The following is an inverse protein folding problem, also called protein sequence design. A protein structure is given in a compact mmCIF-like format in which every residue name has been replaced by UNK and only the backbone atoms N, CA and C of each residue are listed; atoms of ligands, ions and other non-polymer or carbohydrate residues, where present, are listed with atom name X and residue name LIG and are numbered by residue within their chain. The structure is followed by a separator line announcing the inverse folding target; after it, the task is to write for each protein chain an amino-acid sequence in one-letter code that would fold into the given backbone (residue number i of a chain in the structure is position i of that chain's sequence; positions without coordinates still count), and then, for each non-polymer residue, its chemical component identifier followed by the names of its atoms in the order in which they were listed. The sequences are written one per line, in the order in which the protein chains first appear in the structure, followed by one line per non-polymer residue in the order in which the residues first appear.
data_IF_304716060383
#
_entry.id   IF_304716060383
#
_cell.length_a   1.000
_cell.length_b   1.000
_cell.length_c   1.000
_cell.angle_alpha   90.00
_cell.angle_beta   90.00
_cell.angle_gamma   90.00
#
_symmetry.space_group_name_H-M   'P 1'
#
loop_
_entity.id
_entity.type
_entity.pdbx_description
1 polymer ?
#
# COMPACT_ATOMS: atom_id res chain seq x y z
N UNK A 1 13.96 -66.96 8.17
CA UNK A 1 13.09 -66.04 8.32
C UNK A 1 13.35 -64.62 8.47
N UNK A 2 14.31 -64.84 8.43
CA UNK A 2 14.86 -62.71 8.22
C UNK A 2 14.45 -62.11 7.17
N UNK A 3 13.91 -62.66 5.79
CA UNK A 3 13.72 -62.08 4.73
C UNK A 3 12.31 -61.46 4.94
N UNK A 4 10.93 -62.50 5.91
CA UNK A 4 10.00 -62.31 5.35
C UNK A 4 9.89 -61.15 6.30
N UNK A 5 10.29 -60.91 7.79
CA UNK A 5 9.91 -60.07 8.60
C UNK A 5 10.58 -58.64 7.81
N UNK A 6 11.53 -58.47 7.02
CA UNK A 6 11.87 -57.08 6.33
C UNK A 6 11.06 -56.71 5.01
N UNK A 7 10.48 -57.65 4.49
CA UNK A 7 9.49 -57.90 3.57
C UNK A 7 8.07 -57.68 3.45
N UNK A 8 7.71 -57.84 5.19
CA UNK A 8 6.67 -57.29 5.34
C UNK A 8 6.72 -55.97 6.13
N UNK A 9 7.31 -55.45 6.83
CA UNK A 9 8.16 -53.31 7.11
C UNK A 9 7.91 -53.02 6.30
N UNK A 10 8.86 -53.64 4.72
CA UNK A 10 8.98 -52.95 3.54
C UNK A 10 7.35 -52.70 3.15
N UNK A 11 6.44 -53.61 2.98
CA UNK A 11 4.81 -53.73 2.30
C UNK A 11 4.40 -52.78 3.16
N UNK A 12 4.57 -52.78 4.95
CA UNK A 12 3.50 -52.03 5.25
C UNK A 12 4.23 -50.33 5.10
N UNK A 13 5.64 -50.03 4.93
CA UNK A 13 5.96 -48.68 4.62
C UNK A 13 5.36 -48.10 3.65
N UNK A 14 5.07 -49.32 2.60
CA UNK A 14 4.97 -48.66 1.01
C UNK A 14 3.16 -48.64 1.37
N UNK A 15 2.80 -48.94 1.70
CA UNK A 15 1.01 -48.76 2.50
C UNK A 15 0.91 -47.86 3.04
N UNK A 16 2.16 -46.94 3.86
CA UNK A 16 1.87 -45.72 4.20
C UNK A 16 1.98 -44.59 3.48
N UNK A 17 2.95 -45.07 2.78
CA UNK A 17 3.86 -43.82 1.84
C UNK A 17 2.19 -43.45 0.57
N UNK A 18 2.17 -45.00 0.26
CA UNK A 18 0.74 -44.84 -0.40
C UNK A 18 -0.54 -44.08 -0.01
N UNK A 19 -1.13 -43.77 1.15
CA UNK A 19 -1.44 -43.44 1.84
C UNK A 19 -1.36 -41.97 2.22
N UNK A 20 -0.41 -41.08 2.26
CA UNK A 20 0.17 -40.08 2.30
C UNK A 20 0.44 -39.73 0.58
N UNK A 21 0.85 -40.14 -0.24
CA UNK A 21 0.59 -39.78 -0.92
C UNK A 21 -0.58 -39.57 -1.69
N UNK A 22 -1.39 -40.37 -1.65
CA UNK A 22 -3.35 -39.88 -1.76
C UNK A 22 -3.26 -38.78 -1.10
N UNK A 23 -3.30 -38.58 0.22
CA UNK A 23 -3.61 -37.32 0.87
C UNK A 23 -3.01 -36.34 0.57
N UNK A 24 -1.89 -36.14 0.29
CA UNK A 24 -1.24 -34.92 -0.85
C UNK A 24 -1.76 -34.67 -1.67
N UNK A 25 -2.10 -35.33 -2.96
CA UNK A 25 -2.98 -35.03 -4.27
C UNK A 25 -4.48 -34.50 -4.06
N UNK A 26 -4.78 -35.17 -3.02
CA UNK A 26 -6.08 -34.60 -2.69
C UNK A 26 -5.86 -33.26 -2.03
N UNK A 27 -5.04 -32.93 -1.12
CA UNK A 27 -4.83 -31.54 -0.97
C UNK A 27 -4.32 -30.85 -1.59
N UNK A 28 -3.53 -31.19 -2.80
CA UNK A 28 -3.08 -30.49 -3.92
C UNK A 28 -4.09 -30.18 -4.43
N UNK A 29 -4.86 -31.27 -4.95
CA UNK A 29 -6.02 -31.02 -5.73
C UNK A 29 -7.05 -29.78 -5.28
N UNK A 30 -7.00 -29.52 -4.06
CA UNK A 30 -7.65 -29.27 -2.81
C UNK A 30 -7.55 -27.84 -2.73
N UNK A 31 -6.55 -27.43 -2.45
CA UNK A 31 -5.43 -26.40 -3.09
C UNK A 31 -5.93 -25.35 -4.25
N UNK A 32 -5.26 -26.18 -5.70
CA UNK A 32 -5.70 -25.78 -7.06
C UNK A 32 -7.05 -25.54 -7.21
N UNK A 33 -7.96 -25.92 -6.83
CA UNK A 33 -9.51 -26.04 -6.78
C UNK A 33 -9.82 -24.78 -6.47
N UNK A 34 -9.16 -24.42 -4.85
CA UNK A 34 -8.92 -23.18 -4.14
C UNK A 34 -8.26 -21.77 -5.04
N UNK A 35 -7.41 -22.21 -5.28
CA UNK A 35 -6.87 -21.10 -6.24
C UNK A 35 -7.09 -20.78 -7.65
N UNK A 36 -8.51 -20.49 -7.84
CA UNK A 36 -9.09 -20.18 -9.15
C UNK A 36 -8.54 -18.96 -8.95
N UNK A 37 -7.77 -18.91 -10.25
CA UNK A 37 -7.02 -17.69 -10.94
C UNK A 37 -5.52 -17.85 -11.57
N UNK A 38 -5.03 -17.88 -12.86
CA UNK A 38 -4.07 -17.88 -12.92
C UNK A 38 -3.14 -16.76 -13.31
N UNK A 39 -3.70 -15.17 -13.22
CA UNK A 39 -2.91 -13.98 -12.81
C UNK A 39 -3.90 -13.45 -11.67
N UNK A 40 -3.52 -12.47 -10.88
CA UNK A 40 -4.36 -11.02 -10.22
C UNK A 40 -4.81 -9.92 -10.71
N UNK A 41 -4.65 -10.24 -12.20
CA UNK A 41 -6.02 -9.28 -12.80
C UNK A 41 -7.38 -10.21 -12.72
N UNK A 42 -7.27 -11.50 -12.03
CA UNK A 42 -8.29 -12.19 -12.48
C UNK A 42 -9.54 -11.65 -11.34
N UNK A 43 -10.19 -11.29 -10.84
CA UNK A 43 -11.27 -10.18 -10.47
C UNK A 43 -11.68 -11.80 -9.68
N UNK A 44 -11.41 -12.80 -9.80
CA UNK A 44 -11.47 -14.39 -9.28
C UNK A 44 -10.14 -13.87 -7.70
N UNK A 45 -9.45 -13.51 -7.74
CA UNK A 45 -8.19 -13.16 -7.04
C UNK A 45 -8.43 -12.00 -6.20
N UNK A 46 -8.92 -11.11 -6.49
CA UNK A 46 -9.77 -10.43 -5.70
C UNK A 46 -11.28 -10.68 -4.94
N UNK A 47 -12.13 -11.27 -5.76
CA UNK A 47 -13.07 -11.98 -4.81
C UNK A 47 -12.74 -13.24 -3.78
N UNK A 48 -11.25 -14.00 -3.89
CA UNK A 48 -10.62 -14.57 -2.74
C UNK A 48 -10.49 -14.03 -1.71
N UNK A 49 -9.87 -12.64 -1.78
CA UNK A 49 -9.22 -11.63 -0.70
C UNK A 49 -10.52 -11.02 -0.46
N UNK A 50 -11.82 -10.55 -1.00
CA UNK A 50 -12.58 -10.07 -0.55
C UNK A 50 -13.31 -11.08 0.95
N UNK A 51 -13.03 -12.43 0.20
CA UNK A 51 -13.83 -13.79 1.02
C UNK A 51 -16.03 -14.01 1.01
N UNK A 52 -15.59 -14.80 1.60
CA UNK A 52 -17.09 -15.17 1.55
C UNK A 52 -18.53 -14.65 2.52
N UNK A 53 -17.82 -13.75 3.31
CA UNK A 53 -18.57 -12.76 4.81
C UNK A 53 -17.46 -12.13 5.12
N UNK A 54 -18.35 -11.45 6.30
CA UNK A 54 -17.36 -10.54 6.91
C UNK A 54 -17.08 -11.01 8.08
N UNK A 55 -16.64 -12.18 8.83
CA UNK A 55 -16.42 -12.68 9.45
C UNK A 55 -15.22 -13.58 9.49
N UNK A 56 -14.98 -13.70 7.95
CA UNK A 56 -13.70 -14.12 7.62
C UNK A 56 -12.16 -13.34 7.92
N UNK A 57 -11.69 -14.29 8.88
CA UNK A 57 -10.57 -12.92 9.50
C UNK A 57 -9.30 -12.63 8.61
N UNK A 58 -8.87 -11.63 8.55
CA UNK A 58 -8.21 -11.20 7.67
C UNK A 58 -8.52 -11.08 5.97
N UNK A 59 -9.66 -11.19 5.89
CA UNK A 59 -10.16 -10.72 4.25
C UNK A 59 -10.35 -9.37 4.44
N UNK A 60 -10.89 -9.09 3.25
CA UNK A 60 -11.25 -7.10 2.61
C UNK A 60 -12.53 -6.83 2.97
N UNK A 61 -13.99 -8.02 3.67
CA UNK A 61 -14.78 -7.69 3.61
C UNK A 61 -14.44 -7.78 5.07
N UNK A 62 -14.18 -8.56 6.06
CA UNK A 62 -14.12 -7.87 7.72
C UNK A 62 -13.13 -6.64 7.69
N UNK A 63 -12.10 -6.49 7.11
CA UNK A 63 -10.95 -5.44 7.39
C UNK A 63 -12.18 -4.13 6.93
N UNK A 64 -12.85 -4.01 5.66
CA UNK A 64 -13.56 -2.52 5.50
C UNK A 64 -14.74 -2.67 6.70
N UNK A 65 -15.16 -3.86 7.47
CA UNK A 65 -16.08 -3.61 8.40
C UNK A 65 -15.27 -2.94 10.08
N UNK A 66 -14.28 -3.34 10.04
CA UNK A 66 -13.04 -2.75 10.72
C UNK A 66 -12.79 -0.99 10.60
N UNK A 67 -12.78 -0.51 9.27
CA UNK A 67 -12.55 0.55 9.19
C UNK A 67 -13.61 1.35 9.02
N UNK A 68 -15.06 0.63 8.80
CA UNK A 68 -15.88 1.58 9.03
C UNK A 68 -16.17 1.64 10.50
N UNK A 69 -16.08 1.04 11.38
CA UNK A 69 -16.57 1.41 12.70
C UNK A 69 -15.26 1.68 13.54
N UNK A 70 -13.96 1.89 12.96
CA UNK A 70 -12.81 2.65 13.43
C UNK A 70 -13.04 3.99 12.99
N UNK A 71 -13.65 4.35 11.78
CA UNK A 71 -14.40 5.74 11.07
C UNK A 71 -15.85 6.10 11.53
N UNK A 72 -16.59 5.78 12.38
CA UNK A 72 -17.92 5.79 13.26
C UNK A 72 -17.43 6.26 14.36
N UNK A 73 -16.64 5.26 15.09
CA UNK A 73 -15.69 5.72 16.51
C UNK A 73 -15.18 7.25 16.42
N UNK A 74 -14.38 7.15 15.37
CA UNK A 74 -13.83 8.70 15.64
C UNK A 74 -14.76 10.19 15.23
N UNK A 75 -15.34 9.59 14.62
CA UNK A 75 -16.89 10.39 14.37
C UNK A 75 -17.61 10.88 15.54
N UNK A 76 -18.05 9.96 16.74
CA UNK A 76 -18.02 9.80 17.76
C UNK A 76 -17.71 10.71 18.55
N UNK A 77 -16.19 10.57 18.70
CA UNK A 77 -15.04 11.07 19.63
C UNK A 77 -15.12 12.33 19.61
N UNK A 78 -15.51 13.29 18.51
CA UNK A 78 -15.24 14.67 18.11
C UNK A 78 -16.17 15.34 18.80
N UNK A 79 -17.10 14.85 19.44
CA UNK A 79 -18.10 15.51 20.14
C UNK A 79 -19.59 15.80 19.07
N UNK A 80 -20.16 17.27 19.99
CA UNK A 80 -21.25 17.47 19.23
C UNK A 80 -20.77 18.99 18.22
N UNK A 81 -19.99 19.13 18.68
CA UNK A 81 -19.67 20.91 17.61
C UNK A 81 -19.15 20.64 16.44
N UNK A 82 -19.47 20.12 15.73
CA UNK A 82 -19.14 19.78 14.44
C UNK A 82 -17.53 20.20 14.17
N UNK A 83 -16.52 20.22 14.59
CA UNK A 83 -15.06 20.63 14.72
C UNK A 83 -14.46 19.98 13.76
N UNK A 84 -13.60 20.53 12.95
CA UNK A 84 -12.69 20.29 11.89
C UNK A 84 -12.09 18.32 12.06
N UNK A 85 -12.57 17.67 11.14
CA UNK A 85 -11.95 16.57 11.22
C UNK A 85 -13.69 15.48 11.62
N UNK A 86 -14.37 16.28 12.00
CA UNK A 86 -15.64 15.31 12.10
C UNK A 86 -16.55 14.88 10.94
N UNK A 87 -16.50 16.02 9.98
CA UNK A 87 -17.34 15.50 8.83
C UNK A 87 -16.56 14.71 7.79
N UNK A 88 -15.52 15.06 8.09
CA UNK A 88 -14.19 13.96 7.31
C UNK A 88 -14.30 12.26 7.34
N UNK A 89 -14.29 12.01 9.07
CA UNK A 89 -14.67 10.72 9.15
C UNK A 89 -15.72 10.32 9.65
N UNK A 90 -17.00 11.28 9.32
CA UNK A 90 -17.84 10.74 9.23
C UNK A 90 -18.39 10.56 7.35
N UNK A 91 -17.76 11.16 6.73
CA UNK A 91 -17.54 10.56 5.10
C UNK A 91 -16.93 9.50 4.78
N UNK A 92 -16.01 9.56 5.77
CA UNK A 92 -15.24 8.12 5.28
C UNK A 92 -16.17 6.97 5.93
N UNK A 93 -17.26 7.21 7.23
CA UNK A 93 -17.45 5.96 7.66
C UNK A 93 -18.72 5.66 6.42
N UNK A 94 -19.64 6.79 6.06
CA UNK A 94 -20.26 6.75 4.90
C UNK A 94 -19.83 5.99 3.70
N UNK A 95 -18.94 6.00 3.09
CA UNK A 95 -18.33 5.55 1.68
C UNK A 95 -17.84 4.05 1.61
N UNK A 96 -17.32 3.65 3.08
CA UNK A 96 -17.15 1.96 3.39
C UNK A 96 -18.25 1.27 3.00
N UNK A 97 -19.59 2.08 4.28
CA UNK A 97 -20.53 1.60 4.59
C UNK A 97 -20.58 0.67 5.31
N UNK A 98 -22.32 0.53 6.06
CA UNK A 98 -22.80 0.03 7.54
C UNK A 98 -22.85 -2.02 7.17
N UNK A 99 -22.77 -1.91 6.18
CA UNK A 99 -23.66 -3.30 5.37
C UNK A 99 -22.42 -4.23 4.53
N UNK A 100 -22.67 -5.05 4.98
CA UNK A 100 -21.78 -5.99 4.22
C UNK A 100 -23.18 -6.79 3.21
N UNK A 101 -24.01 -6.83 2.76
CA UNK A 101 -24.68 -7.49 1.39
C UNK A 101 -25.16 -6.95 0.14
N UNK A 102 -24.47 -7.60 -0.59
CA UNK A 102 -25.15 -6.85 -2.01
C UNK A 102 -26.38 -5.85 -1.83
N UNK A 103 -26.54 -4.95 -2.69
CA UNK A 103 -27.82 -3.97 -2.21
C UNK A 103 -28.88 -4.14 -3.58
N UNK A 104 -29.89 -4.35 -3.17
CA UNK A 104 -30.89 -4.62 -3.57
C UNK A 104 -31.57 -3.75 -5.16
N UNK A 105 -30.97 -3.22 -5.22
CA UNK A 105 -31.06 -1.80 -6.68
C UNK A 105 -30.29 -2.64 -7.41
N UNK A 106 -28.63 -3.39 -7.28
CA UNK A 106 -27.26 -3.97 -7.78
C UNK A 106 -26.81 -2.76 -8.16
N UNK A 107 -26.94 -1.98 -7.34
CA UNK A 107 -25.62 -1.02 -7.79
C UNK A 107 -24.98 -0.83 -6.70
N UNK A 108 -23.83 -1.08 -6.07
CA UNK A 108 -23.12 -1.07 -5.11
C UNK A 108 -22.81 0.57 -4.63
N UNK A 109 -23.13 1.10 -3.55
CA UNK A 109 -22.92 2.36 -3.37
C UNK A 109 -21.92 2.88 -2.64
N UNK A 110 -21.38 1.89 -1.70
CA UNK A 110 -20.16 1.65 -0.80
C UNK A 110 -19.48 0.45 -0.99
N UNK A 111 -18.31 0.83 0.06
CA UNK A 111 -17.07 -0.52 0.01
C UNK A 111 -17.47 -1.58 -0.33
N UNK A 112 -18.02 -1.76 1.06
CA UNK A 112 -18.89 -2.90 1.51
C UNK A 112 -19.81 -3.78 1.09
N UNK A 113 -20.89 -2.84 0.45
CA UNK A 113 -21.65 -3.31 -1.17
C UNK A 113 -20.88 -3.98 -1.88
N UNK A 114 -19.92 -3.17 -2.16
CA UNK A 114 -19.42 -4.08 -3.41
C UNK A 114 -18.72 -5.14 -3.17
N UNK A 115 -17.86 -5.16 -2.35
CA UNK A 115 -16.75 -6.18 -1.73
C UNK A 115 -17.85 -7.28 -1.56
N UNK A 116 -18.91 -7.40 -1.03
CA UNK A 116 -19.91 -8.33 -0.68
C UNK A 116 -20.68 -8.72 -1.83
N UNK A 117 -20.76 -8.12 -3.16
CA UNK A 117 -21.60 -8.27 -4.30
C UNK A 117 -20.35 -9.23 -5.45
N UNK A 118 -18.77 -8.34 -5.10
CA UNK A 118 -17.80 -9.31 -5.45
C UNK A 118 -18.09 -10.79 -5.15
N UNK A 119 -17.42 -10.63 -3.81
CA UNK A 119 -17.07 -12.31 -2.72
C UNK A 119 -18.51 -13.32 -3.39
N UNK A 120 -20.14 -12.59 -3.45
CA UNK A 120 -20.90 -13.00 -3.41
C UNK A 120 -21.15 -13.89 -4.86
N UNK A 121 -20.79 -13.26 -5.82
CA UNK A 121 -20.57 -13.73 -7.27
C UNK A 121 -20.47 -15.58 -7.39
N UNK A 122 -20.88 -16.14 -8.15
CA UNK A 122 -20.85 -17.56 -8.59
C UNK A 122 -20.39 -17.67 -9.89
N UNK A 123 -20.21 -17.03 -10.23
CA UNK A 123 -19.17 -17.10 -11.72
C UNK A 123 -19.75 -17.58 -12.89
N UNK A 124 -20.95 -17.56 -12.78
CA UNK A 124 -21.96 -18.27 -13.86
C UNK A 124 -21.95 -17.46 -15.22
N UNK A 125 -21.71 -16.19 -14.85
CA UNK A 125 -21.49 -15.16 -16.09
C UNK A 125 -19.82 -14.60 -16.37
N UNK A 126 -19.29 -15.04 -17.19
CA UNK A 126 -17.86 -14.31 -17.16
C UNK A 126 -17.88 -12.70 -17.31
N UNK A 127 -18.78 -12.50 -17.63
CA UNK A 127 -18.91 -10.86 -17.62
C UNK A 127 -19.27 -10.13 -16.75
N UNK A 128 -20.03 -10.40 -15.80
CA UNK A 128 -20.28 -10.10 -14.00
C UNK A 128 -18.78 -10.29 -13.36
N UNK A 129 -17.91 -11.05 -13.13
CA UNK A 129 -16.67 -10.82 -12.63
C UNK A 129 -16.18 -9.43 -12.46
N UNK A 130 -15.49 -9.83 -13.89
CA UNK A 130 -14.69 -8.19 -14.01
C UNK A 130 -15.48 -7.19 -13.91
N UNK A 131 -16.76 -6.81 -14.50
CA UNK A 131 -17.35 -5.95 -13.58
C UNK A 131 -17.40 -5.61 -12.33
N UNK A 132 -17.86 -6.29 -11.60
CA UNK A 132 -17.98 -6.16 -9.92
C UNK A 132 -16.49 -6.03 -9.15
N UNK A 133 -15.46 -6.51 -9.97
CA UNK A 133 -14.26 -5.91 -9.58
C UNK A 133 -13.77 -4.40 -9.79
N UNK A 134 -14.24 -3.87 -10.88
CA UNK A 134 -14.33 -2.88 -11.36
C UNK A 134 -15.20 -1.62 -10.64
N UNK A 135 -16.27 -2.15 -9.71
CA UNK A 135 -16.84 -1.27 -8.82
C UNK A 135 -16.25 -1.19 -7.41
N UNK A 136 -15.35 -2.46 -7.27
CA UNK A 136 -14.95 -2.30 -5.94
C UNK A 136 -13.69 -1.29 -6.01
N UNK A 137 -13.08 -1.51 -7.64
CA UNK A 137 -12.14 0.08 -7.73
C UNK A 137 -12.51 0.69 -7.26
N UNK A 138 -13.63 1.37 -7.78
CA UNK A 138 -13.83 2.79 -8.08
C UNK A 138 -14.53 2.91 -6.36
N UNK A 139 -15.28 2.09 -5.52
CA UNK A 139 -15.29 2.78 -4.28
C UNK A 139 -14.21 2.84 -3.84
N UNK A 140 -13.03 2.00 -3.41
CA UNK A 140 -11.72 2.17 -3.51
C UNK A 140 -10.91 3.32 -3.09
N UNK A 141 -11.31 3.61 -4.32
CA UNK A 141 -10.40 4.81 -4.80
C UNK A 141 -11.56 6.04 -4.26
N UNK A 142 -12.59 6.44 -4.40
CA UNK A 142 -13.10 7.09 -3.21
C UNK A 142 -13.07 6.98 -1.75
N UNK A 143 -12.75 5.63 -1.24
CA UNK A 143 -12.55 5.53 0.27
C UNK A 143 -10.90 6.14 0.64
N UNK A 144 -10.26 5.91 -0.39
CA UNK A 144 -8.78 6.46 -0.50
C UNK A 144 -8.78 7.89 -0.44
N UNK A 145 -9.52 8.60 -1.37
CA UNK A 145 -9.78 10.30 -1.69
C UNK A 145 -10.22 10.84 -0.06
N UNK A 146 -10.79 9.96 0.32
CA UNK A 146 -11.86 10.20 2.03
C UNK A 146 -10.88 10.65 3.24
N UNK A 147 -10.21 9.11 3.49
CA UNK A 147 -9.29 8.70 3.89
C UNK A 147 -8.08 10.04 3.80
N UNK A 148 -7.38 10.04 2.93
CA UNK A 148 -6.86 11.20 2.71
C UNK A 148 -7.19 12.43 3.70
N UNK A 149 -8.70 12.88 3.23
CA UNK A 149 -8.95 14.01 3.99
C UNK A 149 -9.08 13.89 5.40
N UNK A 150 -9.38 12.84 6.19
CA UNK A 150 -9.33 12.54 7.40
C UNK A 150 -7.59 12.58 7.78
N UNK A 151 -6.74 12.44 7.16
CA UNK A 151 -5.61 12.51 7.44
C UNK A 151 -4.73 14.11 7.58
N UNK A 152 -5.39 14.63 6.29
CA UNK A 152 -5.07 16.30 6.49
C UNK A 152 -5.27 16.78 8.29
N UNK A 153 -6.18 16.35 8.29
CA UNK A 153 -7.35 16.81 9.86
C UNK A 153 -6.46 16.30 11.34
N UNK A 154 -5.72 15.50 10.99
CA UNK A 154 -4.37 14.80 11.95
C UNK A 154 -4.13 16.25 13.01
N UNK A 155 -3.96 17.03 13.17
CA UNK A 155 -3.84 18.09 13.97
C UNK A 155 -4.88 18.64 15.18
N UNK A 156 -5.88 18.32 14.30
CA UNK A 156 -7.67 19.14 15.01
C UNK A 156 -7.66 17.54 15.78
N UNK A 157 -6.95 16.68 15.86
CA UNK A 157 -7.40 15.43 16.75
C UNK A 157 -6.50 15.70 18.16
N UNK A 158 -7.37 16.13 19.07
CA UNK A 158 -6.81 16.27 20.22
C UNK A 158 -6.78 14.91 21.38
N UNK A 159 -6.44 14.92 22.51
CA UNK A 159 -6.63 13.75 23.69
C UNK A 159 -7.82 13.83 23.99
N UNK A 160 -8.70 14.89 24.30
CA UNK A 160 -10.11 15.22 24.24
C UNK A 160 -10.89 15.18 22.81
N UNK A 161 -10.61 14.95 21.96
CA UNK A 161 -11.08 14.59 20.28
C UNK A 161 -10.69 14.37 19.75
N UNK A 162 -10.83 12.59 20.16
CA UNK A 162 -10.76 11.39 19.41
C UNK A 162 -9.17 10.94 18.60
N UNK A 163 -8.19 11.93 19.21
CA UNK A 163 -6.56 11.00 18.64
C UNK A 163 -6.37 9.91 18.67
N UNK A 164 -6.77 8.57 20.05
CA UNK A 164 -6.48 7.41 19.54
C UNK A 164 -7.69 6.52 18.70
N UNK A 165 -8.85 7.32 18.45
CA UNK A 165 -9.31 6.92 17.37
C UNK A 165 -9.10 7.20 16.18
N UNK A 166 -8.26 8.06 15.55
CA UNK A 166 -7.96 8.69 14.89
C UNK A 166 -6.66 7.66 14.52
N UNK A 167 -5.42 7.10 15.77
CA UNK A 167 -4.85 6.25 15.43
C UNK A 167 -5.45 4.98 14.70
N UNK A 168 -6.27 4.48 15.64
CA UNK A 168 -7.63 3.09 15.07
C UNK A 168 -7.34 3.09 13.63
N UNK A 169 -8.27 4.24 12.97
CA UNK A 169 -8.79 4.82 12.31
C UNK A 169 -7.54 4.21 11.00
N UNK A 170 -6.22 5.04 11.33
CA UNK A 170 -5.11 4.68 10.14
C UNK A 170 -4.97 3.32 10.20
N UNK A 171 -4.93 2.56 11.49
CA UNK A 171 -4.12 0.76 11.35
C UNK A 171 -5.23 0.48 10.43
N UNK A 172 -6.66 0.54 10.92
CA UNK A 172 -7.14 -0.22 9.91
C UNK A 172 -7.64 0.16 8.58
N UNK A 173 -7.38 1.13 7.93
CA UNK A 173 -6.98 1.38 6.84
C UNK A 173 -5.91 0.78 6.01
N UNK A 174 -4.68 1.00 6.65
CA UNK A 174 -3.35 0.80 6.64
C UNK A 174 -3.78 -0.98 6.50
N UNK A 175 -4.31 -1.64 7.26
CA UNK A 175 -4.60 -3.37 7.23
C UNK A 175 -4.97 -3.25 5.86
N UNK A 176 -6.41 -2.95 5.59
CA UNK A 176 -7.59 -2.76 4.20
C UNK A 176 -6.35 -3.16 3.09
N UNK A 177 -5.90 -1.35 3.31
CA UNK A 177 -5.22 -0.90 2.13
C UNK A 177 -4.03 -2.00 1.37
N UNK A 178 -3.34 -2.98 2.43
CA UNK A 178 -2.47 -3.57 2.37
C UNK A 178 -3.00 -5.07 1.52
N UNK A 179 -3.55 -5.14 2.06
CA UNK A 179 -4.41 -6.64 1.47
C UNK A 179 -4.99 -6.42 0.56
N UNK A 180 -5.62 -5.35 -0.16
CA UNK A 180 -6.64 -4.68 -1.16
C UNK A 180 -5.26 -4.95 -2.43
N UNK A 181 -4.52 -3.97 -2.00
CA UNK A 181 -2.99 -3.94 -2.65
C UNK A 181 -2.60 -4.96 -3.45
N UNK A 182 -2.24 -5.64 -2.04
CA UNK A 182 -1.77 -7.42 -2.40
C UNK A 182 -3.04 -8.49 -3.08
N UNK A 183 -4.09 -7.84 -3.52
CA UNK A 183 -4.66 -8.70 -4.18
C UNK A 183 -4.36 -8.39 -6.26
N UNK A 184 -3.73 -7.15 -6.00
CA UNK A 184 -3.69 -6.79 -7.36
C UNK A 184 -2.22 -6.76 -7.80
N UNK A 185 -1.40 -6.93 -6.01
CA UNK A 185 0.49 -7.33 -6.58
C UNK A 185 0.62 -8.44 -7.25
N UNK A 186 -0.23 -9.47 -7.23
CA UNK A 186 0.00 -10.64 -8.39
C UNK A 186 -0.21 -10.67 -9.47
N UNK A 187 -0.45 -9.62 -9.72
CA UNK A 187 -0.93 -9.01 -11.63
C UNK A 187 0.39 -8.55 -11.94
N UNK A 188 1.11 -8.20 -11.07
CA UNK A 188 2.63 -7.38 -11.51
C UNK A 188 3.41 -8.86 -11.61
N UNK A 189 3.20 -9.86 -10.82
CA UNK A 189 3.64 -10.77 -11.05
C UNK A 189 4.19 -11.82 -12.37
N UNK A 190 3.30 -11.52 -13.38
CA UNK A 190 3.15 -12.42 -14.81
C UNK A 190 3.58 -11.54 -15.93
N UNK A 191 3.69 -9.99 -15.80
CA UNK A 191 3.52 -9.17 -16.41
C UNK A 191 5.24 -9.06 -17.06
N UNK A 192 5.95 -9.10 -18.13
CA UNK A 192 6.84 -8.53 -18.40
C UNK A 192 6.79 -7.17 -18.46
N UNK A 193 7.76 -6.39 -17.47
CA UNK A 193 7.54 -5.29 -17.75
C UNK A 193 8.55 -4.37 -18.86
N UNK A 194 8.30 -3.64 -19.92
CA UNK A 194 8.75 -3.56 -20.61
C UNK A 194 9.80 -2.41 -20.04
N UNK A 195 11.49 -2.41 -20.41
CA UNK A 195 12.49 -1.97 -20.31
C UNK A 195 12.31 -0.09 -19.91
N UNK A 196 12.65 0.46 -19.08
CA UNK A 196 12.68 2.24 -19.88
C UNK A 196 12.21 2.49 -20.66
N UNK A 197 13.22 2.23 -22.03
CA UNK A 197 13.50 2.27 -23.08
C UNK A 197 12.04 2.07 -23.70
N UNK A 198 11.54 0.85 -23.75
CA UNK A 198 10.21 0.04 -24.32
C UNK A 198 9.18 1.07 -23.57
N UNK A 199 9.23 1.12 -22.37
CA UNK A 199 7.96 2.04 -21.87
C UNK A 199 8.23 3.41 -22.78
N UNK A 200 9.00 4.17 -22.50
CA UNK A 200 9.08 5.47 -23.75
C UNK A 200 8.73 5.09 -24.85
N UNK A 201 8.87 4.08 -25.37
CA UNK A 201 8.47 3.86 -26.40
C UNK A 201 6.50 4.02 -26.94
N UNK A 202 6.31 3.23 -26.05
CA UNK A 202 5.13 2.85 -25.76
C UNK A 202 4.01 4.57 -25.49
N UNK A 203 5.00 5.00 -24.45
CA UNK A 203 4.41 6.55 -24.13
C UNK A 203 4.32 7.50 -25.65
N UNK A 204 5.38 7.22 -26.62
CA UNK A 204 5.51 7.79 -27.79
C UNK A 204 4.15 7.33 -28.53
N UNK A 205 4.07 5.94 -28.79
CA UNK A 205 2.96 5.91 -29.35
C UNK A 205 1.36 5.93 -28.85
N UNK A 206 1.27 5.85 -27.43
CA UNK A 206 -0.10 6.11 -26.78
C UNK A 206 -0.32 8.14 -27.14
N UNK A 207 0.76 8.78 -27.23
CA UNK A 207 0.55 9.93 -27.04
C UNK A 207 -0.22 10.61 -28.50
N UNK A 208 0.90 9.96 -29.61
CA UNK A 208 0.42 9.90 -31.25
C UNK A 208 -0.99 9.85 -30.98
N UNK A 209 -1.21 8.43 -30.81
CA UNK A 209 -2.91 8.10 -30.88
C UNK A 209 -3.60 9.19 -30.03
N UNK A 210 -3.02 9.82 -28.65
CA UNK A 210 -4.26 10.66 -28.56
C UNK A 210 -4.35 12.21 -29.32
N UNK A 211 -3.19 12.05 -29.81
CA UNK A 211 -3.14 13.42 -30.95
C UNK A 211 -3.65 13.81 -31.84
N UNK A 212 -3.95 12.47 -33.10
CA UNK A 212 -4.59 11.76 -33.90
C UNK A 212 -6.20 11.99 -33.66
N UNK A 213 -6.43 11.13 -32.74
CA UNK A 213 -8.11 11.62 -32.00
C UNK A 213 -8.55 12.79 -31.51
N UNK A 214 -7.55 13.31 -30.94
CA UNK A 214 -7.57 14.61 -30.49
C UNK A 214 -7.83 16.08 -32.12
N UNK A 215 -7.38 15.73 -33.11
CA UNK A 215 -6.97 16.12 -34.24
C UNK A 215 -8.19 15.43 -35.06
N UNK A 216 -8.89 14.71 -35.31
CA UNK A 216 -10.08 14.24 -35.46
C UNK A 216 -11.43 15.09 -35.18
N UNK A 217 -11.64 15.43 -33.36
CA UNK A 217 -12.19 15.67 -33.09
C UNK A 217 -12.62 17.32 -34.10
N UNK A 218 -11.63 17.96 -34.65
CA UNK A 218 -11.27 19.31 -34.60
C UNK A 218 -11.09 20.22 -33.58
N UNK A 219 -12.06 20.69 -32.46
CA UNK A 219 -12.11 21.71 -31.24
C UNK A 219 -10.58 21.13 -30.58
N UNK A 220 -10.36 20.45 -30.72
CA UNK A 220 -9.30 19.43 -29.84
C UNK A 220 -8.11 19.75 -30.08
N UNK A 221 -7.67 20.96 -31.06
CA UNK A 221 -6.28 21.04 -31.81
C UNK A 221 -5.24 21.39 -30.64
N UNK A 222 -5.51 22.11 -29.54
CA UNK A 222 -4.21 22.30 -28.59
C UNK A 222 -3.72 21.08 -27.55
N UNK A 223 -4.81 20.50 -27.58
CA UNK A 223 -4.57 18.88 -26.50
C UNK A 223 -3.69 17.63 -27.52
N UNK A 224 -4.25 18.18 -28.96
CA UNK A 224 -3.57 17.11 -29.85
C UNK A 224 -2.50 17.73 -30.12
N UNK A 225 -1.69 19.16 -29.82
CA UNK A 225 -0.26 19.77 -29.75
C UNK A 225 0.13 19.65 -28.79
N UNK A 226 -0.19 19.35 -27.93
CA UNK A 226 0.21 19.18 -26.63
C UNK A 226 0.52 17.69 -26.81
N UNK A 227 -0.15 16.51 -26.63
CA UNK A 227 0.02 15.43 -26.74
C UNK A 227 1.20 14.50 -28.10
N UNK A 228 1.02 15.72 -29.33
CA UNK A 228 2.58 15.64 -30.19
C UNK A 228 4.03 15.97 -29.59
N UNK A 229 3.73 16.85 -28.89
CA UNK A 229 4.74 17.49 -28.09
C UNK A 229 5.57 16.36 -26.92
N UNK A 230 4.47 15.67 -26.13
CA UNK A 230 4.93 14.51 -25.40
C UNK A 230 5.30 13.46 -26.26
N UNK A 231 4.78 13.11 -27.19
CA UNK A 231 5.63 12.11 -27.83
C UNK A 231 6.86 12.10 -28.62
N UNK A 232 7.13 13.24 -28.90
CA UNK A 232 8.27 13.79 -29.27
C UNK A 232 9.62 13.86 -27.95
N UNK A 233 9.10 14.11 -26.97
CA UNK A 233 9.96 14.18 -25.90
C UNK A 233 10.20 12.99 -25.16
N UNK A 234 9.32 11.92 -25.38
CA UNK A 234 9.43 10.45 -24.98
C UNK A 234 9.77 9.54 -25.41
N UNK A 235 10.45 9.99 -27.25
CA UNK A 235 11.06 9.51 -28.25
C UNK A 235 12.51 10.14 -28.12
N UNK A 236 12.81 11.36 -27.85
CA UNK A 236 14.31 11.85 -27.15
C UNK A 236 14.66 11.15 -25.82
N UNK A 237 13.55 10.89 -25.35
CA UNK A 237 13.91 9.78 -23.94
C UNK A 237 14.23 8.38 -24.18
N UNK A 238 13.51 7.82 -25.09
CA UNK A 238 13.77 6.61 -25.37
C UNK A 238 15.54 6.25 -25.90
N UNK A 239 15.59 7.95 -26.90
CA UNK A 239 17.26 7.53 -27.08
C UNK A 239 18.30 8.02 -26.02
N UNK A 240 17.96 8.18 -24.81
CA UNK A 240 19.14 7.53 -23.99
C UNK A 240 19.47 9.07 -23.40
N UNK A 241 19.15 10.19 -23.03
CA UNK A 241 20.05 11.16 -22.24
C UNK A 241 18.83 11.68 -21.09
N UNK A 242 19.23 11.38 -20.15
CA UNK A 242 18.35 11.29 -19.20
C UNK A 242 17.45 12.84 -18.47
N UNK A 243 17.84 13.44 -19.00
CA UNK A 243 17.59 15.30 -19.33
C UNK A 243 16.57 15.19 -19.95
N UNK A 244 15.83 14.40 -20.91
CA UNK A 244 14.79 14.28 -21.10
C UNK A 244 13.51 13.63 -20.66
N UNK A 245 14.03 13.17 -18.95
CA UNK A 245 12.74 12.63 -18.27
C UNK A 245 12.20 14.10 -17.32
N UNK A 246 12.79 15.06 -17.27
CA UNK A 246 11.81 16.31 -16.53
C UNK A 246 11.07 16.92 -17.90
N UNK A 247 11.76 16.77 -19.05
CA UNK A 247 10.58 17.30 -20.13
C UNK A 247 9.44 16.71 -20.51
N UNK A 248 9.79 15.16 -20.19
CA UNK A 248 8.68 14.93 -20.51
C UNK A 248 7.13 14.55 -19.04
N UNK A 249 7.83 15.23 -17.58
CA UNK A 249 7.00 15.23 -16.99
C UNK A 249 6.44 17.11 -17.15
N UNK A 250 7.04 17.78 -17.55
CA UNK A 250 6.72 19.18 -18.18
C UNK A 250 5.74 19.16 -18.95
N UNK A 251 5.87 18.16 -19.73
CA UNK A 251 4.85 18.34 -21.06
C UNK A 251 3.80 17.25 -20.92
N UNK A 252 3.72 16.00 -19.71
CA UNK A 252 2.66 15.61 -19.16
C UNK A 252 2.15 15.98 -18.67
N UNK A 253 2.25 17.14 -17.63
CA UNK A 253 1.69 17.97 -16.56
C UNK A 253 0.58 19.33 -17.46
N UNK A 254 1.48 19.55 -18.57
CA UNK A 254 1.06 20.42 -19.31
C UNK A 254 -0.16 19.65 -20.36
N UNK A 255 -0.16 18.15 -20.72
CA UNK A 255 -1.12 17.84 -21.28
C UNK A 255 -2.31 17.46 -20.25
N UNK A 256 -2.10 17.15 -19.41
CA UNK A 256 -3.47 16.82 -18.13
C UNK A 256 -3.41 18.16 -17.80
N UNK A 257 -3.41 19.28 -17.63
CA UNK A 257 -4.13 20.35 -17.30
C UNK A 257 -4.39 21.13 -18.79
N UNK A 258 -4.01 20.76 -20.17
CA UNK A 258 -4.96 21.04 -21.40
C UNK A 258 -6.37 19.96 -21.19
N UNK A 259 -6.35 18.63 -20.60
CA UNK A 259 -7.53 17.83 -20.90
C UNK A 259 -8.41 18.17 -19.55
N UNK A 260 -8.06 18.34 -18.13
CA UNK A 260 -8.66 19.00 -17.37
C UNK A 260 -9.80 20.14 -17.86
N UNK A 261 -8.82 20.90 -18.50
CA UNK A 261 -9.72 22.11 -18.39
C UNK A 261 -10.46 22.32 -20.02
N UNK A 262 -11.12 21.11 -20.64
CA UNK A 262 -11.79 21.23 -21.52
C UNK A 262 -13.03 21.28 -21.02
N UNK A 263 -13.82 21.67 -21.40
CA UNK A 263 -14.91 23.05 -21.17
C UNK A 263 -15.94 21.97 -20.92
N UNK A 264 -16.14 20.86 -21.93
CA UNK A 264 -17.74 20.16 -22.16
C UNK A 264 -17.19 18.62 -21.47
N UNK A 265 -18.29 17.78 -20.65
CA UNK A 265 -17.84 16.40 -20.32
C UNK A 265 -17.37 15.65 -21.71
N UNK A 266 -18.78 16.39 -22.65
CA UNK A 266 -18.70 15.92 -23.64
C UNK A 266 -17.66 15.73 -25.03
N UNK A 267 -16.59 16.37 -24.75
CA UNK A 267 -15.00 16.83 -25.27
C UNK A 267 -13.67 15.92 -24.68
N UNK A 268 -13.74 15.89 -23.24
CA UNK A 268 -13.29 14.76 -22.55
C UNK A 268 -13.79 13.38 -22.61
N UNK A 269 -14.74 12.98 -22.53
CA UNK A 269 -15.37 11.21 -22.83
C UNK A 269 -15.16 11.11 -24.63
N UNK A 270 -14.48 11.86 -25.70
CA UNK A 270 -13.66 11.64 -27.11
C UNK A 270 -12.74 11.10 -26.60
N UNK A 271 -11.41 11.68 -25.69
CA UNK A 271 -10.38 11.17 -25.72
C UNK A 271 -10.06 10.74 -24.57
N UNK A 272 -11.21 10.51 -23.45
CA UNK A 272 -11.23 10.08 -22.17
C UNK A 272 -9.96 8.46 -22.23
N UNK A 273 -10.54 7.66 -22.92
CA UNK A 273 -9.44 6.83 -23.45
C UNK A 273 -8.00 7.06 -24.04
N UNK A 274 -7.94 7.85 -24.80
CA UNK A 274 -6.21 7.71 -25.40
C UNK A 274 -5.78 8.62 -24.24
N UNK A 275 -6.02 9.43 -23.46
CA UNK A 275 -5.67 10.22 -22.65
C UNK A 275 -5.36 8.99 -21.50
N UNK A 276 -5.98 8.13 -20.52
CA UNK A 276 -6.05 7.55 -19.78
C UNK A 276 -4.96 6.74 -19.79
N UNK A 277 -4.82 5.73 -21.47
CA UNK A 277 -3.80 5.47 -22.14
C UNK A 277 -2.28 5.83 -21.62
N UNK A 278 -2.32 7.04 -21.53
CA UNK A 278 -0.62 8.22 -21.93
C UNK A 278 -1.13 8.39 -20.60
N UNK A 279 -1.44 8.48 -19.51
CA UNK A 279 -1.47 8.60 -18.21
C UNK A 279 -0.95 7.83 -17.62
N UNK A 280 -1.69 6.44 -17.80
CA UNK A 280 -1.31 5.41 -17.34
C UNK A 280 0.23 4.78 -17.48
N UNK A 281 0.65 5.04 -18.60
CA UNK A 281 2.04 4.95 -18.97
C UNK A 281 2.90 5.52 -18.53
N UNK A 282 2.47 7.31 -18.69
CA UNK A 282 3.44 8.15 -18.03
C UNK A 282 3.83 7.97 -16.21
N UNK A 283 2.71 7.09 -15.80
CA UNK A 283 2.64 7.72 -14.31
C UNK A 283 3.36 6.08 -13.89
N UNK A 284 3.95 4.82 -14.98
CA UNK A 284 4.61 3.98 -14.55
C UNK A 284 6.23 4.63 -14.77
N UNK A 285 6.38 5.14 -15.74
CA UNK A 285 7.60 6.02 -16.15
C UNK A 285 8.02 7.05 -14.71
N UNK A 286 6.74 7.03 -14.30
CA UNK A 286 7.16 7.99 -13.07
C UNK A 286 7.60 7.40 -11.86
N UNK A 287 6.73 6.44 -11.67
CA UNK A 287 7.10 5.57 -10.52
C UNK A 287 8.17 4.62 -10.68
N UNK A 288 8.41 4.38 -11.61
CA UNK A 288 10.18 3.35 -11.88
C UNK A 288 11.24 4.99 -11.92
N UNK A 289 11.20 5.94 -12.12
CA UNK A 289 11.89 7.12 -11.52
C UNK A 289 12.26 7.39 -10.20
N UNK A 290 10.90 7.29 -9.35
CA UNK A 290 11.13 7.62 -7.83
C UNK A 290 11.49 6.69 -6.98
N UNK A 291 11.40 5.31 -7.79
CA UNK A 291 11.95 3.84 -7.06
C UNK A 291 13.45 3.88 -7.58
N UNK A 292 13.75 4.12 -8.66
CA UNK A 292 15.07 4.37 -8.71
C UNK A 292 15.64 5.55 -7.70
N UNK A 293 15.17 6.94 -7.19
CA UNK A 293 15.68 7.56 -6.34
C UNK A 293 15.66 7.19 -5.31
N UNK A 294 14.60 6.63 -4.79
CA UNK A 294 14.70 6.05 -3.30
C UNK A 294 15.40 4.97 -3.29
N UNK A 295 16.00 3.84 -4.27
CA UNK A 295 16.73 2.70 -4.08
C UNK A 295 18.06 3.46 -3.71
N UNK A 296 18.65 4.61 -4.78
CA UNK A 296 19.70 5.98 -4.27
C UNK A 296 19.50 6.24 -3.35
N UNK A 297 18.87 6.92 -2.60
CA UNK A 297 18.60 7.49 -1.53
C UNK A 297 18.85 6.12 -0.16
N UNK A 298 18.55 4.84 -0.22
CA UNK A 298 18.72 3.86 0.62
C UNK A 298 19.99 4.12 0.96
N UNK A 299 20.71 3.84 0.32
CA UNK A 299 22.56 3.99 0.43
C UNK A 299 22.73 2.21 1.02
N UNK A 300 24.08 2.27 1.37
CA UNK A 300 24.86 1.18 1.63
C UNK A 300 24.90 0.37 2.90
N UNK A 301 24.37 1.64 3.89
CA UNK A 301 24.25 1.32 5.75
C UNK A 301 25.54 2.14 6.31
N UNK A 302 26.51 1.38 5.89
CA UNK A 302 27.92 2.02 6.29
C UNK A 302 28.08 3.32 6.76
N UNK A 303 27.91 4.42 6.87
CA UNK A 303 28.99 5.87 7.45
C UNK A 303 28.44 6.81 5.90
N UNK A 304 27.18 6.83 5.04
CA UNK A 304 26.68 7.73 4.19
C UNK A 304 25.64 8.04 4.76
N UNK A 305 25.15 8.59 5.80
CA UNK A 305 23.89 8.97 6.54
C UNK A 305 22.93 8.62 5.87
N UNK A 306 22.56 7.89 4.68
CA UNK A 306 21.27 7.99 3.63
C UNK A 306 19.72 6.91 4.96
N UNK A 307 19.10 6.44 4.26
CA UNK A 307 17.90 6.08 5.07
C UNK A 307 18.31 4.92 5.84
N UNK A 308 18.77 3.99 5.45
CA UNK A 308 19.09 2.65 5.79
C UNK A 308 20.13 3.20 7.42
N UNK A 309 21.15 4.02 7.26
CA UNK A 309 21.67 4.19 8.47
C UNK A 309 21.06 4.83 9.20
N UNK A 310 20.17 5.77 8.84
CA UNK A 310 18.91 6.26 9.37
C UNK A 310 18.04 5.04 10.90
N UNK A 311 17.50 4.34 9.52
CA UNK A 311 16.88 3.59 10.21
C UNK A 311 17.70 2.26 11.38
N UNK A 312 18.96 2.20 10.81
CA UNK A 312 19.31 1.82 11.92
C UNK A 312 19.50 2.50 13.27
N UNK A 313 20.18 3.71 13.28
CA UNK A 313 20.16 4.58 14.47
C UNK A 313 18.58 4.68 14.95
N UNK A 314 17.55 4.19 14.57
CA UNK A 314 16.19 4.68 14.96
C UNK A 314 16.16 3.18 15.63
N UNK A 315 16.43 2.34 14.97
CA UNK A 315 16.34 0.98 15.73
C UNK A 315 17.41 0.83 17.37
N UNK A 316 18.48 0.86 17.23
CA UNK A 316 19.27 1.04 18.38
C UNK A 316 18.47 2.11 19.32
N UNK A 317 18.01 3.38 18.67
CA UNK A 317 17.34 3.98 19.95
C UNK A 317 16.57 3.45 20.51
N UNK A 318 15.33 3.02 19.72
CA UNK A 318 14.12 2.25 20.25
C UNK A 318 14.20 1.03 21.28
N UNK A 319 14.96 0.18 20.77
CA UNK A 319 15.44 -0.67 21.50
C UNK A 319 16.26 -0.40 22.79
N UNK A 320 17.29 0.52 23.20
CA UNK A 320 17.70 0.88 24.05
C UNK A 320 16.75 1.59 24.88
N UNK A 321 15.63 2.29 24.48
CA UNK A 321 13.99 2.97 25.13
C UNK A 321 13.09 1.27 25.77
N UNK A 322 13.16 0.53 24.94
CA UNK A 322 12.50 -0.63 25.04
C UNK A 322 13.36 -1.56 26.47
N UNK A 323 14.19 -1.50 26.61
CA UNK A 323 15.33 -1.79 27.46
C UNK A 323 15.83 -1.32 28.55
N UNK A 324 15.01 0.00 28.76
CA UNK A 324 15.27 0.78 29.62
C UNK A 324 14.90 -0.19 31.32
N UNK A 325 15.78 -0.19 32.38
CA UNK A 325 15.60 -0.67 33.51
C UNK A 325 14.83 -0.47 34.41
N UNK A 326 14.38 0.83 34.09
CA UNK A 326 12.77 1.35 35.04
C UNK A 326 11.53 0.88 34.26
N UNK A 327 11.84 0.36 32.92
CA UNK A 327 10.52 -0.35 32.01
C UNK A 327 10.48 -2.13 32.22
N UNK A 328 11.30 -2.43 33.18
CA UNK A 328 12.21 -3.94 33.28
C UNK A 328 12.11 -4.24 34.98
N UNK A 329 10.93 -4.05 35.54
CA UNK A 329 10.25 -4.70 36.92
C UNK A 329 9.90 -5.74 36.18
N UNK A 330 10.38 -6.96 38.01
CA UNK A 330 10.23 -8.16 37.78
C UNK A 330 8.50 -8.20 37.16
N UNK A 331 8.36 -9.11 36.24
CA UNK A 331 6.21 -9.14 35.59
C UNK A 331 5.42 -9.39 36.99
N UNK A 332 5.65 -9.91 38.17
CA UNK A 332 4.92 -9.49 39.50
C UNK A 332 4.47 -8.45 40.27
N UNK A 333 5.84 -7.26 40.36
CA UNK A 333 5.89 -6.32 40.56
C UNK A 333 5.61 -5.15 39.10
N UNK A 334 5.80 -5.38 38.37
CA UNK A 334 5.56 -4.24 37.26
C UNK A 334 3.92 -3.62 36.98
N UNK A 335 3.98 -2.34 37.10
CA UNK A 335 2.59 -1.19 36.87
C UNK A 335 2.42 -1.98 35.63
N UNK A 336 0.99 -2.17 35.55
CA UNK A 336 0.50 -1.94 33.98
C UNK A 336 1.17 -1.14 32.62
N UNK A 337 1.28 0.11 32.97
CA UNK A 337 1.75 1.09 32.49
C UNK A 337 3.31 1.01 32.02
N UNK A 338 3.93 0.30 32.84
CA UNK A 338 5.80 -0.08 32.58
C UNK A 338 5.37 -0.76 31.35
N UNK A 339 4.43 -2.19 31.13
CA UNK A 339 4.77 -2.98 30.48
C UNK A 339 3.78 -2.64 29.13
N UNK A 340 3.23 -1.90 29.46
CA UNK A 340 2.77 -1.07 28.21
C UNK A 340 3.45 -0.24 27.24
N UNK A 341 3.85 0.83 27.96
CA UNK A 341 5.28 1.61 27.58
C UNK A 341 6.28 0.90 26.78
N UNK A 342 6.39 -0.36 27.73
CA UNK A 342 7.95 -1.32 27.38
C UNK A 342 7.04 -1.87 25.87
N UNK A 343 5.85 -2.03 25.40
CA UNK A 343 5.54 -2.77 24.46
C UNK A 343 5.30 -1.59 23.30
N UNK A 344 5.39 -0.31 23.15
CA UNK A 344 4.92 -0.22 22.31
C UNK A 344 7.03 0.84 21.95
N UNK A 345 7.42 0.55 22.33
CA UNK A 345 8.88 0.91 22.11
C UNK A 345 9.42 -0.43 21.38
N UNK A 346 9.29 -1.72 21.75
CA UNK A 346 9.22 -2.95 21.10
C UNK A 346 8.78 -3.20 20.01
N UNK A 347 7.26 -2.50 19.74
CA UNK A 347 6.83 -2.38 18.70
C UNK A 347 7.22 -1.36 17.37
N UNK A 348 8.06 -0.50 18.02
CA UNK A 348 8.49 0.84 17.25
C UNK A 348 9.84 -0.09 16.73
N UNK A 349 10.57 -0.57 17.92
CA UNK A 349 12.12 -1.69 17.88
C UNK A 349 11.61 -2.47 16.36
N UNK A 350 10.45 -3.65 16.73
CA UNK A 350 10.39 -4.79 15.10
C UNK A 350 10.03 -3.80 14.11
N UNK A 351 8.98 -2.60 14.04
CA UNK A 351 8.46 -2.00 13.11
C UNK A 351 9.96 -1.46 12.13
N UNK A 352 10.64 -1.08 12.86
CA UNK A 352 12.08 -0.71 12.07
C UNK A 352 12.67 -1.75 11.47
N UNK A 353 12.57 -3.06 12.67
CA UNK A 353 13.18 -4.46 12.02
C UNK A 353 14.50 -4.70 12.50
N UNK A 354 14.94 -5.70 13.13
CA UNK A 354 16.47 -5.56 13.34
C UNK A 354 17.64 -6.11 11.52
N UNK A 355 18.17 -5.15 11.71
CA UNK A 355 18.96 -5.27 10.33
C UNK A 355 18.05 -5.48 9.05
N UNK A 356 18.76 -6.84 8.17
CA UNK A 356 17.68 -7.59 7.02
C UNK A 356 16.71 -8.46 7.37
N UNK A 357 16.61 -8.83 8.63
CA UNK A 357 15.56 -10.49 8.74
C UNK A 357 13.78 -9.39 8.50
N UNK A 358 13.59 -8.13 8.83
CA UNK A 358 12.25 -8.04 8.88
C UNK A 358 12.25 -6.36 9.08
N UNK A 359 10.97 -5.75 9.31
CA UNK A 359 10.43 -4.63 9.28
C UNK A 359 11.38 -4.05 8.03
N UNK A 360 11.30 -2.44 8.39
CA UNK A 360 12.05 -1.31 7.63
C UNK A 360 13.35 -1.68 6.60
N UNK A 361 14.20 -1.73 8.00
CA UNK A 361 15.42 -2.20 7.09
C UNK A 361 15.77 -2.96 6.26
N UNK A 362 14.50 -4.65 6.66
CA UNK A 362 14.63 -5.81 5.19
C UNK A 362 14.43 -5.02 3.88
N UNK A 363 13.16 -4.45 4.19
CA UNK A 363 12.76 -4.07 3.06
C UNK A 363 13.80 -3.04 2.04
N UNK A 364 14.66 -2.06 2.86
CA UNK A 364 15.52 -1.18 2.36
C UNK A 364 16.67 -1.86 1.80
N UNK A 365 16.93 -2.78 2.28
CA UNK A 365 17.93 -3.87 1.97
C UNK A 365 17.42 -4.77 0.66
N UNK A 366 15.96 -5.16 0.70
CA UNK A 366 15.71 -5.30 -0.68
C UNK A 366 15.80 -4.72 -1.84
N UNK A 367 15.16 -3.53 -1.61
CA UNK A 367 15.66 -2.33 -2.57
C UNK A 367 16.57 -1.88 -3.27
N UNK A 368 17.69 -1.45 -2.09
CA UNK A 368 19.03 -1.70 -2.27
C UNK A 368 19.50 -3.18 -3.62
N UNK A 369 19.15 -4.14 -3.48
CA UNK A 369 19.06 -5.44 -4.07
C UNK A 369 18.61 -5.32 -5.47
N UNK A 370 17.61 -4.28 -5.30
CA UNK A 370 16.34 -5.01 -6.55
C UNK A 370 16.97 -4.20 -8.04
N UNK A 371 16.88 -5.13 -9.12
CA UNK A 371 17.51 -4.66 -10.68
C UNK A 371 16.72 -3.72 -11.20
N UNK A 372 17.59 -2.81 -11.88
CA UNK A 372 17.26 -1.81 -12.08
C UNK A 372 16.39 -1.62 -13.54
N UNK A 373 17.30 -3.15 -14.24
CA UNK A 373 16.60 -3.33 -15.87
C UNK A 373 15.47 -3.94 -15.31
N UNK A 374 14.88 -4.60 -14.26
CA UNK A 374 13.38 -5.15 -14.24
C UNK A 374 12.25 -3.99 -13.09
N UNK A 375 11.80 -3.24 -13.32
CA UNK A 375 10.92 -1.78 -13.27
C UNK A 375 9.81 -2.64 -12.74
N UNK A 376 9.70 -3.72 -12.25
CA UNK A 376 8.63 -4.37 -11.21
C UNK A 376 9.24 -4.81 -9.90
N UNK A 377 10.60 -5.29 -10.05
CA UNK A 377 11.30 -5.66 -8.59
C UNK A 377 11.57 -4.10 -8.27
N UNK A 378 12.31 -3.88 -8.64
CA UNK A 378 12.07 -2.21 -8.47
C UNK A 378 10.77 -1.42 -7.66
N UNK A 379 9.67 -1.36 -8.61
CA UNK A 379 8.84 -0.48 -8.16
C UNK A 379 7.85 -1.61 -6.72
N UNK A 380 8.14 -2.97 -6.87
CA UNK A 380 7.04 -3.71 -5.89
C UNK A 380 8.45 -3.36 -4.53
N UNK A 381 9.36 -3.72 -4.60
CA UNK A 381 10.77 -3.55 -3.17
C UNK A 381 10.20 -1.79 -3.13
N UNK A 382 10.37 -0.50 -3.48
CA UNK A 382 10.01 0.33 -3.14
C UNK A 382 8.79 0.46 -2.47
N UNK A 383 8.05 -0.18 -3.20
CA UNK A 383 6.36 0.13 -2.17
C UNK A 383 6.55 -0.63 -0.80
N UNK A 384 7.08 -1.92 -0.72
CA UNK A 384 7.26 -2.50 0.47
C UNK A 384 8.17 -1.62 1.24
N UNK A 385 9.25 -0.94 1.53
CA UNK A 385 10.04 0.46 1.78
C UNK A 385 8.51 1.49 2.24
N UNK A 386 7.74 1.77 1.51
CA UNK A 386 6.68 3.09 1.73
C UNK A 386 5.72 2.62 2.96
N UNK A 387 5.35 0.86 2.82
CA UNK A 387 4.32 0.54 3.41
C UNK A 387 5.18 0.75 4.79
N UNK A 388 6.65 -0.30 5.21
CA UNK A 388 7.09 -0.14 5.88
C UNK A 388 7.17 1.02 6.82
N UNK A 389 7.75 2.21 5.78
CA UNK A 389 7.79 3.10 6.78
C UNK A 389 6.89 3.80 7.19
N UNK A 390 5.64 3.50 7.04
CA UNK A 390 4.59 3.89 7.40
C UNK A 390 3.96 3.21 8.79
N UNK A 391 4.10 1.98 8.77
CA UNK A 391 4.33 1.32 9.76
C UNK A 391 5.24 1.50 10.68
N UNK A 392 6.55 2.00 10.94
CA UNK A 392 7.46 2.79 11.56
C UNK A 392 7.05 4.50 12.29
N UNK A 393 6.76 4.87 11.23
CA UNK A 393 5.61 5.99 11.51
C UNK A 393 4.77 6.04 12.61
N UNK A 394 3.54 5.12 12.68
CA UNK A 394 2.45 4.64 13.18
C UNK A 394 3.02 3.99 14.70
N UNK A 395 3.89 3.35 14.94
CA UNK A 395 4.73 3.14 15.60
C UNK A 395 5.22 3.98 16.70
N UNK A 396 5.91 5.27 15.81
CA UNK A 396 6.69 6.01 16.78
C UNK A 396 5.42 6.98 17.07
N UNK A 397 4.49 7.47 16.37
CA UNK A 397 3.25 8.09 16.72
C UNK A 397 3.08 7.46 18.28
N UNK A 398 2.60 6.38 18.24
CA UNK A 398 1.75 5.57 19.68
C UNK A 398 3.04 5.99 21.10
N UNK A 399 4.56 5.67 20.48
CA UNK A 399 5.35 6.43 21.59
C UNK A 399 5.13 8.08 21.88
N UNK A 400 5.25 8.76 20.89
CA UNK A 400 5.25 10.06 21.43
C UNK A 400 3.65 10.45 22.00
N UNK A 401 2.22 9.80 21.55
CA UNK A 401 1.31 10.01 22.51
C UNK A 401 1.63 9.55 23.90
N UNK A 402 2.57 8.85 24.15
CA UNK A 402 2.67 8.52 25.27
C UNK A 402 4.01 9.08 26.37
N UNK A 403 4.05 9.99 25.88
CA UNK A 403 5.63 10.66 26.04
C UNK A 403 5.22 11.50 27.76
N UNK A 404 3.90 11.50 28.31
CA UNK A 404 3.87 12.18 29.68
C UNK A 404 4.37 10.51 30.69
N UNK A 405 3.82 9.93 30.17
CA UNK A 405 3.86 8.34 30.80
C UNK A 405 5.22 7.84 30.80
N UNK A 406 5.88 7.90 29.81
CA UNK A 406 7.68 7.90 29.43
C UNK A 406 8.09 8.95 30.42
N UNK A 407 7.80 9.96 30.52
CA UNK A 407 8.29 10.83 31.57
C UNK A 407 8.14 10.39 33.04
N UNK A 408 6.81 10.25 33.42
CA UNK A 408 6.96 9.77 34.85
C UNK A 408 7.98 8.15 35.20
N UNK A 409 7.53 7.38 34.31
CA UNK A 409 8.41 6.30 34.14
C UNK A 409 9.40 6.16 34.50
N UNK A 410 10.27 7.02 33.47
CA UNK A 410 11.85 6.94 33.73
C UNK A 410 12.54 8.27 34.54
N UNK A 411 12.05 8.46 35.40
CA UNK A 411 12.57 9.44 36.49
C UNK A 411 12.71 11.26 36.36
N UNK A 412 11.96 11.45 35.45
CA UNK A 412 11.49 12.49 34.86
C UNK A 412 12.25 13.21 34.30
N UNK A 413 12.61 14.42 33.52
CA UNK A 413 13.20 15.31 32.14
C UNK A 413 14.74 15.18 32.64
N UNK A 414 15.14 14.68 33.60
CA UNK A 414 16.26 15.27 33.92
C UNK A 414 16.87 14.04 33.93
N UNK A 415 16.87 12.58 33.80
CA UNK A 415 17.26 11.20 33.98
C UNK A 415 17.20 10.25 32.74
N UNK A 416 17.16 8.80 33.09
CA UNK A 416 17.30 8.13 31.87
C UNK A 416 16.17 8.21 30.70
N UNK A 417 14.95 9.14 31.06
CA UNK A 417 13.54 9.75 29.92
C UNK A 417 14.36 10.65 28.98
N UNK A 418 15.01 11.53 29.38
CA UNK A 418 15.64 12.59 28.39
C UNK A 418 17.18 12.20 27.58
N UNK A 419 17.25 10.84 27.86
CA UNK A 419 18.36 10.40 27.25
C UNK A 419 17.86 9.90 26.32
N UNK A 420 17.14 8.70 26.44
CA UNK A 420 16.35 7.59 25.64
C UNK A 420 14.91 8.34 24.81
N UNK A 421 14.31 8.88 25.45
CA UNK A 421 13.35 9.05 24.39
C UNK A 421 13.66 10.14 23.75
N UNK A 422 14.54 11.14 24.03
CA UNK A 422 14.79 12.11 22.99
C UNK A 422 15.64 11.63 22.26
N UNK A 423 16.71 10.67 21.93
CA UNK A 423 17.21 9.94 21.16
C UNK A 423 16.15 9.34 19.89
N UNK A 424 15.04 8.61 20.49
CA UNK A 424 13.94 8.17 19.94
C UNK A 424 13.69 9.50 18.88
N UNK A 425 13.09 10.33 19.48
CA UNK A 425 12.40 11.26 18.79
C UNK A 425 13.71 11.94 17.44
N UNK A 426 15.02 12.18 18.11
CA UNK A 426 15.93 12.91 17.29
C UNK A 426 16.31 11.91 16.17
N UNK A 427 16.54 10.43 16.31
CA UNK A 427 16.86 9.67 15.49
C UNK A 427 15.53 9.22 14.62
N UNK A 428 14.43 9.40 14.84
CA UNK A 428 12.61 9.43 14.18
C UNK A 428 13.03 10.57 12.87
N UNK A 429 13.53 11.74 13.59
CA UNK A 429 13.03 13.25 12.78
C UNK A 429 14.42 12.76 11.56
N UNK A 430 15.20 12.27 12.00
CA UNK A 430 16.65 12.14 11.17
C UNK A 430 16.04 11.10 10.09
N UNK A 431 15.57 10.26 10.26
CA UNK A 431 15.00 9.21 9.22
C UNK A 431 14.19 9.70 8.62
N UNK A 432 12.93 10.43 9.07
CA UNK A 432 12.15 11.13 8.34
C UNK A 432 12.70 12.06 7.38
N UNK A 433 13.38 12.98 7.87
CA UNK A 433 14.15 14.23 7.04
C UNK A 433 15.25 13.39 5.89
N UNK A 434 15.75 11.80 6.04
CA UNK A 434 16.67 11.74 5.04
C UNK A 434 15.73 10.96 3.94
N UNK A 435 14.16 10.48 4.16
CA UNK A 435 12.89 9.47 3.42
C UNK A 435 12.89 10.43 3.03
N UNK A 436 12.55 11.83 3.42
CA UNK A 436 11.83 12.86 2.44
C UNK A 436 12.83 13.65 1.82
N UNK A 437 14.25 13.59 1.68
CA UNK A 437 15.23 13.96 0.77
C UNK A 437 15.06 13.05 -0.34
N UNK A 438 14.74 11.73 -0.29
CA UNK A 438 14.40 11.06 -1.27
C UNK A 438 13.11 11.26 -2.01
N UNK A 439 12.48 12.10 -1.48
CA UNK A 439 10.53 12.72 -2.31
C UNK A 439 10.06 11.40 -3.23
N UNK A 440 10.16 10.28 -2.37
CA UNK A 440 9.52 9.08 -2.73
C UNK A 440 8.31 9.34 -1.93
N UNK A 441 7.28 10.38 -1.30
CA UNK A 441 6.31 10.22 -0.64
C UNK A 441 5.07 9.89 -1.37
N UNK A 442 4.94 9.36 -2.60
CA UNK A 442 4.09 9.09 -3.48
C UNK A 442 4.91 8.24 -4.74
N UNK A 443 5.21 6.72 -4.25
CA UNK A 443 4.97 6.07 -4.96
C UNK A 443 3.96 5.32 -5.52
N UNK A 444 2.35 5.65 -6.15
CA UNK A 444 1.50 5.30 -6.33
C UNK A 444 1.32 3.88 -6.94
N UNK A 445 1.01 3.24 -6.38
CA UNK A 445 0.63 1.77 -7.05
C UNK A 445 -0.03 1.99 -8.23
N UNK A 446 0.37 1.57 -9.95
CA UNK A 446 -0.54 2.02 -10.83
C UNK A 446 -0.95 0.33 -11.15
N UNK A 447 -1.85 0.56 -11.11
CA UNK A 447 -2.70 -0.79 -11.88
C UNK A 447 -2.86 -0.76 -13.13
N UNK A 448 -2.05 -1.90 -13.93
CA UNK A 448 -2.80 -1.91 -15.11
C UNK A 448 -4.11 -2.00 -15.68
N UNK A 449 -4.47 -0.84 -16.30
CA UNK A 449 -6.15 -0.55 -16.80
C UNK A 449 -6.38 -1.58 -17.81
N UNK A 450 -7.04 -2.48 -18.07
CA UNK A 450 -7.95 -3.49 -18.65
C UNK A 450 -7.99 -3.11 -20.06
N UNK A 451 -7.86 -1.84 -20.31
CA UNK A 451 -8.85 -1.33 -21.75
C UNK A 451 -7.30 -1.06 -22.43
N UNK A 452 -6.26 -0.93 -21.74
CA UNK A 452 -4.86 -0.84 -22.52
C UNK A 452 -3.87 -1.85 -22.54
N UNK A 453 -4.62 -3.14 -22.54
CA UNK A 453 -4.00 -4.41 -23.38
C UNK A 453 -4.82 -4.54 -24.46
#
# INVERSE_FOLDING_TARGET
MLNVTKANLLKNQAAGMSTDAGTLHDNANQLASQAKGASALDPEALKQKAGENDSDPDKLRQLATTLHDRANALYSAMGSDSPPGKAEAQALAAAVGPEDRAPEDGKPNTLRQALAALGDDKGTDPGQLPALANVVKEQYDKVKLLYAAVQKQKANYTDDKGQAQYGRVVTAWNAFNNLYQEAFKAEISTQTFPSMMSMSLLLVTAAQALKEMAQSVGTLSDLGNKAGTLASEAGTLAGGTASNADNVITNYNTLEGTYNGLSTPTEKAKVEKEFGTVKHLYDRMLNVTKAKKLKDAVGTGSGDNKIWHKASQLYEKANSLAEASNLRAPEDQQPDTHKELRNLAETLRDAVGESTSSGLQKALTDLNGARTDDPKDLITKAQDVVTKYNAVVEAYDNVTEKEQSYTAALGGPGGDFAAKYTQVESAFTALQTAYNLGKCKAIVPIFDKPWIR
#
